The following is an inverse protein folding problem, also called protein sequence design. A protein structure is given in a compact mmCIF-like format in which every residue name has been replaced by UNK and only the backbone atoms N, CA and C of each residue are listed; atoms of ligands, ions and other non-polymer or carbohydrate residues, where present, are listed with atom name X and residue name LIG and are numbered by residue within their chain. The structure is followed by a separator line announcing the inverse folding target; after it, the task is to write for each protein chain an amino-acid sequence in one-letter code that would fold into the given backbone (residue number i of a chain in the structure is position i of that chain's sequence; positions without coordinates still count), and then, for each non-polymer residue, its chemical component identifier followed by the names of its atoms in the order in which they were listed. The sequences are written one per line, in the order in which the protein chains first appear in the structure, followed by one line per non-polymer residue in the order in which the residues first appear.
data_IF_846567483142
#
_entry.id   IF_846567483142
#
_cell.length_a   1.000
_cell.length_b   1.000
_cell.length_c   1.000
_cell.angle_alpha   90.00
_cell.angle_beta   90.00
_cell.angle_gamma   90.00
#
_symmetry.space_group_name_H-M   'P 1'
#
loop_
_entity.id
_entity.type
_entity.pdbx_description
1 polymer ?
#
# COMPACT_ATOMS: atom_id res chain seq x y z
N UNK A 1 -13.33 8.43 -7.21
CA UNK A 1 -12.65 8.98 -5.95
C UNK A 1 -11.41 8.65 -5.50
N UNK A 2 -10.55 9.68 -5.28
CA UNK A 2 -9.08 8.90 -4.14
C UNK A 2 -9.56 8.27 -2.79
N UNK A 3 -9.21 7.05 -2.80
CA UNK A 3 -9.68 6.61 -1.49
C UNK A 3 -8.14 5.78 -0.64
N UNK A 4 -7.04 6.24 -1.13
CA UNK A 4 -5.88 6.00 -0.78
C UNK A 4 -5.27 4.22 -0.80
N UNK A 5 -6.42 3.82 -1.32
CA UNK A 5 -5.94 2.15 -1.96
C UNK A 5 -6.27 2.02 -3.17
N UNK A 6 -4.58 2.35 -3.71
CA UNK A 6 -5.20 2.45 -5.67
C UNK A 6 -4.73 0.85 -5.33
N UNK A 7 -5.32 0.32 -6.54
CA UNK A 7 -5.95 -1.51 -6.78
C UNK A 7 -6.12 -1.37 -8.42
N UNK A 8 -5.33 -2.43 -9.01
CA UNK A 8 -5.15 -2.63 -10.65
C UNK A 8 -4.31 -1.84 -11.40
N UNK A 9 -5.01 -1.64 -12.71
CA UNK A 9 -4.06 -0.65 -13.22
C UNK A 9 -4.14 0.85 -13.81
N UNK A 10 -4.00 1.24 -12.74
CA UNK A 10 -4.59 2.82 -12.46
C UNK A 10 -3.57 3.81 -13.29
N UNK A 11 -3.87 4.70 -14.46
CA UNK A 11 -3.12 6.01 -14.55
C UNK A 11 -4.23 7.26 -14.79
N UNK A 12 -3.83 8.25 -13.78
CA UNK A 12 -4.78 9.41 -13.96
C UNK A 12 -3.87 10.48 -13.76
N UNK A 13 -4.39 11.52 -14.09
CA UNK A 13 -4.01 12.62 -13.98
C UNK A 13 -4.71 13.59 -12.77
N UNK A 14 -4.34 14.57 -12.01
CA UNK A 14 -4.80 15.32 -11.52
C UNK A 14 -4.48 16.93 -11.22
N UNK A 15 -5.87 17.68 -11.18
CA UNK A 15 -5.46 19.16 -11.41
C UNK A 15 -4.85 19.40 -10.02
N UNK A 16 -3.97 20.95 -9.85
CA UNK A 16 -3.82 21.68 -8.75
C UNK A 16 -4.95 21.42 -7.49
N UNK A 17 -6.45 21.42 -8.11
CA UNK A 17 -7.09 21.43 -6.74
C UNK A 17 -8.06 19.87 -6.39
N UNK A 18 -7.33 19.62 -7.49
CA UNK A 18 -7.68 17.50 -7.21
C UNK A 18 -6.43 17.03 -6.47
N UNK A 19 -5.77 17.44 -6.74
CA UNK A 19 -4.35 17.38 -5.64
C UNK A 19 -4.93 17.50 -3.93
N UNK A 20 -5.37 18.90 -3.90
CA UNK A 20 -5.75 19.20 -2.53
C UNK A 20 -6.70 18.60 -2.24
N UNK A 21 -7.81 17.84 -3.06
CA UNK A 21 -9.66 17.30 -2.53
C UNK A 21 -8.65 15.87 -1.84
N UNK A 22 -7.49 15.60 -2.24
CA UNK A 22 -7.16 14.16 -2.44
C UNK A 22 -5.58 14.11 -0.77
N UNK A 23 -6.14 15.17 -0.54
CA UNK A 23 -4.50 14.82 0.55
C UNK A 23 -2.99 14.25 -0.41
N UNK A 24 -2.97 15.40 -1.33
CA UNK A 24 -1.61 15.12 -1.97
C UNK A 24 -1.37 13.61 -2.28
N UNK A 25 -2.52 12.97 -2.94
CA UNK A 25 -2.22 11.31 -3.21
C UNK A 25 -1.88 10.60 -2.28
N UNK A 26 -2.24 10.66 -1.06
CA UNK A 26 -2.06 10.04 0.37
C UNK A 26 -2.74 8.60 -0.04
N UNK A 27 -1.58 7.71 -0.03
CA UNK A 27 -1.46 6.10 0.24
C UNK A 27 -1.23 5.41 1.24
N UNK A 28 -2.22 4.52 1.70
CA UNK A 28 -1.76 4.11 3.37
C UNK A 28 -0.93 2.59 2.86
N UNK A 29 -0.78 1.90 1.65
CA UNK A 29 -0.06 0.77 1.84
C UNK A 29 1.53 0.59 2.30
N UNK A 30 1.74 0.14 3.25
CA UNK A 30 3.04 0.20 3.31
C UNK A 30 4.16 0.25 2.15
N UNK A 31 5.31 0.95 2.24
CA UNK A 31 6.17 0.85 0.81
C UNK A 31 7.37 1.40 1.18
N UNK A 32 8.23 -0.14 0.16
CA UNK A 32 9.84 0.83 0.14
C UNK A 32 9.71 2.22 -0.84
N UNK A 33 10.74 3.14 -0.93
CA UNK A 33 10.86 3.89 -1.43
C UNK A 33 12.35 3.42 -2.37
N UNK A 34 12.33 3.27 -3.81
CA UNK A 34 13.26 2.81 -3.80
C UNK A 34 14.54 4.26 -3.78
N UNK A 35 15.74 4.21 -4.55
CA UNK A 35 16.47 5.60 -4.36
C UNK A 35 16.09 5.79 -6.02
N UNK A 36 15.89 7.39 -6.19
CA UNK A 36 15.04 8.28 -6.93
C UNK A 36 15.90 8.98 -8.35
N UNK A 37 15.10 8.82 -9.07
CA UNK A 37 16.26 9.65 -10.66
C UNK A 37 15.93 11.38 -10.35
N UNK A 38 16.64 12.24 -10.60
CA UNK A 38 16.53 13.31 -10.70
C UNK A 38 15.53 14.29 -11.26
N UNK A 39 14.72 14.89 -10.93
CA UNK A 39 13.95 15.74 -11.50
C UNK A 39 13.63 16.93 -10.67
N UNK A 40 12.90 17.57 -11.16
CA UNK A 40 12.51 19.57 -10.46
C UNK A 40 10.81 19.21 -10.30
N UNK A 41 10.51 19.71 -9.16
CA UNK A 41 9.10 20.22 -9.05
C UNK A 41 8.73 21.16 -9.15
N UNK A 42 9.16 22.20 -10.10
CA UNK A 42 9.13 23.34 -10.87
C UNK A 42 9.04 23.02 -12.27
N UNK A 43 9.31 21.44 -13.03
CA UNK A 43 8.99 21.23 -14.35
C UNK A 43 7.88 21.78 -14.71
N UNK A 44 7.78 22.30 -15.97
CA UNK A 44 6.70 22.93 -16.76
C UNK A 44 5.82 21.49 -17.64
N UNK A 45 6.83 20.47 -17.99
CA UNK A 45 6.86 19.39 -18.27
C UNK A 45 6.59 18.35 -17.64
N UNK A 46 5.95 17.02 -18.16
CA UNK A 46 5.52 15.81 -16.97
C UNK A 46 7.30 15.32 -17.69
N UNK A 47 7.96 15.26 -18.85
CA UNK A 47 9.21 14.81 -18.75
C UNK A 47 10.42 15.21 -18.10
N UNK A 48 10.17 16.25 -17.11
CA UNK A 48 11.56 16.39 -16.32
C UNK A 48 10.86 16.77 -15.00
N UNK A 49 9.63 15.99 -14.26
CA UNK A 49 9.22 16.17 -13.38
C UNK A 49 9.82 15.44 -12.70
N UNK A 50 9.40 15.36 -11.05
CA UNK A 50 10.20 14.72 -9.70
C UNK A 50 9.23 13.46 -9.59
N UNK A 51 9.59 12.46 -10.20
CA UNK A 51 9.01 11.27 -9.91
C UNK A 51 9.64 10.44 -8.90
N UNK A 52 8.19 10.26 -8.38
CA UNK A 52 8.41 9.36 -6.68
C UNK A 52 8.18 8.15 -6.82
N UNK A 53 8.96 7.03 -6.89
CA UNK A 53 8.49 5.51 -7.05
C UNK A 53 8.24 4.61 -5.68
N UNK A 54 7.54 3.82 -5.78
CA UNK A 54 7.22 3.56 -4.88
C UNK A 54 6.77 2.15 -5.16
N UNK A 55 7.48 0.62 -3.93
CA UNK A 55 7.54 -0.60 -4.40
C UNK A 55 6.39 -0.66 -3.07
N UNK A 56 5.33 -1.77 -2.99
CA UNK A 56 4.40 -2.49 -2.13
C UNK A 56 5.46 -3.46 -1.38
N UNK A 57 5.47 -3.30 0.35
CA UNK A 57 6.31 -3.61 1.22
C UNK A 57 5.61 -5.29 1.71
N UNK A 58 4.11 -5.74 0.85
CA UNK A 58 3.73 -7.00 1.15
C UNK A 58 3.02 -6.75 2.87
N UNK A 59 3.02 -7.95 3.02
CA UNK A 59 2.07 -8.22 4.57
C UNK A 59 2.24 -9.04 4.99
N UNK A 60 2.84 -8.81 6.55
CA UNK A 60 3.03 -10.27 7.29
C UNK A 60 1.60 -10.75 7.67
N UNK A 61 1.64 -12.43 7.50
CA UNK A 61 0.22 -12.91 7.49
C UNK A 61 0.60 -14.24 8.86
N UNK A 62 -0.31 -14.70 9.39
CA UNK A 62 -0.49 -15.36 10.10
C UNK A 62 -0.09 -17.12 9.26
N UNK A 63 0.71 -17.85 9.69
CA UNK A 63 0.87 -18.98 9.55
C UNK A 63 -0.36 -20.24 9.22
N UNK A 64 -1.10 -20.17 10.40
CA UNK A 64 -1.99 -20.93 10.56
C UNK A 64 -3.00 -20.46 9.53
N UNK A 65 -3.66 -21.50 8.85
CA UNK A 65 -4.78 -21.56 8.24
C UNK A 65 -6.06 -20.85 8.73
N UNK A 66 -6.51 -21.17 10.39
CA UNK A 66 -7.73 -20.12 10.58
C UNK A 66 -7.36 -19.32 11.32
N UNK A 67 -6.41 -18.42 11.49
CA UNK A 67 -5.83 -17.03 11.70
C UNK A 67 -5.93 -15.85 10.53
N UNK A 68 -6.74 -15.34 10.59
CA UNK A 68 -6.62 -14.06 9.56
C UNK A 68 -5.68 -13.12 9.77
N UNK A 69 -5.57 -13.02 10.95
CA UNK A 69 -4.41 -11.79 11.52
C UNK A 69 -3.12 -11.44 10.33
N UNK A 70 -3.36 -10.20 9.95
CA UNK A 70 -2.66 -9.53 8.93
C UNK A 70 -2.12 -8.58 9.78
N UNK A 71 -0.50 -8.07 9.38
CA UNK A 71 0.15 -7.06 9.99
C UNK A 71 0.96 -6.28 9.14
N UNK A 72 0.74 -4.69 9.01
CA UNK A 72 1.61 -4.34 8.72
C UNK A 72 3.30 -4.16 8.82
N UNK A 73 4.28 -4.66 7.41
CA UNK A 73 5.61 -4.86 7.79
C UNK A 73 6.06 -3.47 8.45
N UNK A 74 7.30 -3.53 9.45
CA UNK A 74 7.79 -2.56 10.05
C UNK A 74 9.19 -2.56 9.12
N UNK A 75 10.71 -1.67 9.66
CA UNK A 75 11.52 -1.28 9.30
C UNK A 75 12.46 -2.24 9.15
N UNK A 76 12.51 -3.42 10.01
CA UNK A 76 13.04 -4.97 10.40
C UNK A 76 11.91 -5.94 9.89
N UNK A 77 11.64 -6.66 9.20
CA UNK A 77 10.79 -7.30 8.98
C UNK A 77 11.40 -8.49 8.95
N UNK A 78 12.82 -8.99 8.89
CA UNK A 78 13.81 -10.35 9.37
C UNK A 78 13.58 -10.22 11.39
N UNK A 79 13.13 -9.04 11.95
CA UNK A 79 12.60 -9.30 13.59
C UNK A 79 11.20 -9.27 13.65
N UNK A 80 10.48 -8.93 12.57
CA UNK A 80 9.21 -9.16 12.70
C UNK A 80 8.52 -10.73 12.66
N UNK A 81 8.99 -11.48 11.48
CA UNK A 81 9.18 -12.70 11.32
C UNK A 81 9.10 -14.30 12.16
N UNK A 82 10.22 -13.10 13.01
CA UNK A 82 10.56 -13.96 14.26
C UNK A 82 9.97 -14.21 15.60
N UNK A 83 8.18 -13.44 15.41
CA UNK A 83 7.72 -13.01 16.63
C UNK A 83 6.27 -13.66 16.18
N UNK A 84 6.01 -14.70 17.44
CA UNK A 84 4.59 -15.29 17.64
C UNK A 84 3.37 -14.50 16.62
N UNK A 85 2.39 -14.47 16.20
CA UNK A 85 1.68 -13.85 16.23
C UNK A 85 0.47 -14.35 17.29
N UNK A 86 -0.61 -13.53 17.97
CA UNK A 86 -1.37 -13.68 19.15
C UNK A 86 -2.22 -15.12 18.69
N UNK A 87 -2.41 -15.60 17.97
CA UNK A 87 -2.99 -17.03 17.54
C UNK A 87 -1.49 -18.35 18.37
N UNK A 88 -0.65 -17.51 18.61
CA UNK A 88 0.62 -18.78 18.67
C UNK A 88 1.55 -19.39 17.67
N UNK A 89 1.29 -19.15 16.32
CA UNK A 89 1.55 -19.66 15.14
C UNK A 89 2.53 -18.09 14.58
N UNK A 90 3.40 -18.99 14.09
CA UNK A 90 4.18 -17.95 13.32
C UNK A 90 3.87 -16.84 12.55
N UNK A 91 4.56 -15.78 12.28
CA UNK A 91 4.45 -14.69 11.12
C UNK A 91 5.31 -15.17 9.89
N UNK A 92 4.18 -15.07 8.53
CA UNK A 92 5.45 -15.21 7.49
C UNK A 92 5.34 -13.79 6.52
N UNK A 93 6.25 -13.38 5.46
CA UNK A 93 6.13 -12.08 5.02
C UNK A 93 6.20 -12.45 3.46
N UNK A 94 4.93 -12.19 3.10
CA UNK A 94 3.87 -12.32 1.84
C UNK A 94 4.25 -11.23 1.09
N UNK A 95 5.54 -11.39 -0.06
CA UNK A 95 6.11 -9.65 -0.63
C UNK A 95 4.63 -9.65 -1.62
N UNK A 96 5.11 -8.25 -2.29
CA UNK A 96 4.09 -8.08 -2.91
C UNK A 96 5.00 -7.17 -4.33
N UNK A 97 4.27 -7.25 -5.31
CA UNK A 97 4.94 -7.03 -6.43
C UNK A 97 4.41 -5.58 -6.93
N UNK A 98 3.51 -5.26 -6.58
CA UNK A 98 2.35 -3.65 -6.72
C UNK A 98 3.57 -2.57 -6.53
N UNK A 99 3.66 -2.10 -7.59
CA UNK A 99 4.33 -0.82 -7.61
C UNK A 99 3.81 0.44 -8.18
N UNK A 100 4.36 1.64 -7.74
CA UNK A 100 2.86 3.04 -8.18
C UNK A 100 4.31 4.07 -8.28
N UNK A 101 3.98 4.97 -9.16
CA UNK A 101 4.37 6.65 -9.22
C UNK A 101 3.60 8.08 -9.02
N UNK A 102 4.13 8.37 -7.92
CA UNK A 102 3.88 9.82 -8.25
C UNK A 102 4.57 10.82 -8.92
N UNK A 103 3.86 11.64 -10.01
CA UNK A 103 4.90 12.75 -10.55
C UNK A 103 4.48 13.72 -10.61
N UNK A 104 5.13 14.62 -9.97
CA UNK A 104 4.54 15.82 -9.65
C UNK A 104 5.40 17.00 -10.34
N UNK A 105 4.49 18.36 -10.57
CA UNK A 105 4.69 19.11 -11.55
C UNK A 105 4.22 20.39 -11.26
N UNK A 106 4.76 21.29 -11.84
CA UNK A 106 3.69 22.60 -11.76
C UNK A 106 2.54 22.48 -11.67
N UNK A 107 1.88 22.03 -12.55
CA UNK A 107 0.48 21.99 -12.82
C UNK A 107 -0.64 21.06 -12.47
N UNK A 108 -0.20 20.06 -11.93
CA UNK A 108 -0.96 18.80 -11.43
C UNK A 108 0.25 17.46 -10.70
N UNK A 109 -0.38 16.71 -11.25
CA UNK A 109 0.19 15.16 -11.01
C UNK A 109 0.16 14.37 -11.79
N UNK A 110 0.88 13.25 -12.12
CA UNK A 110 -0.09 11.96 -12.94
C UNK A 110 0.75 11.12 -11.48
N UNK A 111 -0.13 10.21 -11.30
CA UNK A 111 -0.40 8.74 -10.77
C UNK A 111 -0.37 7.29 -11.70
N UNK A 112 0.54 6.85 -11.74
CA UNK A 112 0.41 5.72 -12.39
C UNK A 112 0.88 4.14 -11.33
N UNK A 113 0.37 3.24 -11.95
CA UNK A 113 0.67 2.00 -11.38
C UNK A 113 1.19 0.87 -12.48
N UNK A 114 2.56 0.32 -12.05
CA UNK A 114 3.66 -0.29 -13.19
C UNK A 114 2.97 -1.95 -13.02
N UNK A 115 2.95 -2.43 -12.29
CA UNK A 115 2.21 -4.23 -12.30
C UNK A 115 1.17 -4.24 -11.79
N UNK A 116 0.17 -5.05 -12.30
CA UNK A 116 -1.52 -4.85 -12.14
C UNK A 116 -1.85 -6.48 -11.38
N UNK A 117 -0.55 -7.49 -10.31
CA UNK A 117 -0.54 -8.14 -9.68
C UNK A 117 -1.22 -7.98 -8.35
N UNK A 118 -3.05 -7.91 -8.52
CA UNK A 118 -3.93 -7.53 -7.58
C UNK A 118 -3.12 -7.40 -6.09
N UNK A 119 -3.03 -5.94 -5.37
CA UNK A 119 -2.45 -5.88 -4.26
C UNK A 119 -2.94 -6.74 -3.02
N UNK A 120 -2.70 -7.81 -3.61
CA UNK A 120 -3.51 -8.68 -1.79
C UNK A 120 -4.51 -8.97 -1.89
N UNK A 121 -5.07 -9.10 -3.15
CA UNK A 121 -6.42 -9.93 -3.45
C UNK A 121 -6.28 -11.24 -3.93
N UNK A 122 -5.94 -12.00 -2.82
CA UNK A 122 -6.26 -13.41 -2.96
C UNK A 122 -6.58 -13.85 -1.97
N UNK A 123 -7.85 -14.27 -0.84
CA UNK A 123 -8.34 -14.98 0.08
C UNK A 123 -9.61 -14.75 -0.63
N UNK A 124 -9.62 -16.40 -1.92
CA UNK A 124 -10.56 -17.26 -1.90
C UNK A 124 -10.34 -18.22 -2.88
N UNK A 125 -9.43 -19.16 -2.34
CA UNK A 125 -9.34 -19.93 -3.12
C UNK A 125 -10.18 -20.85 -2.89
N UNK A 126 -10.93 -21.14 -3.57
CA UNK A 126 -11.93 -22.64 -4.27
C UNK A 126 -12.93 -23.23 -3.55
N UNK A 127 -13.47 -22.42 -2.74
CA UNK A 127 -14.69 -22.66 -1.74
C UNK A 127 -16.34 -21.97 -2.14
N UNK A 128 -16.94 -22.41 -2.32
CA UNK A 128 -18.07 -21.28 -3.22
C UNK A 128 -18.55 -20.05 -2.43
N UNK A 129 -19.43 -19.67 -3.13
CA UNK A 129 -19.97 -18.16 -2.74
C UNK A 129 -20.67 -18.24 -1.38
N UNK A 130 -20.35 -17.91 -0.79
CA UNK A 130 -21.02 -17.32 0.62
C UNK A 130 -20.59 -16.09 1.09
N UNK A 131 -21.35 -15.07 1.06
CA UNK A 131 -20.92 -13.72 1.24
C UNK A 131 -20.80 -13.77 3.16
N UNK A 132 -19.64 -13.96 3.32
CA UNK A 132 -19.10 -13.43 4.96
C UNK A 132 -18.94 -12.25 4.58
N UNK A 133 -19.71 -11.27 5.63
CA UNK A 133 -19.79 -9.61 5.79
C UNK A 133 -18.60 -9.53 6.75
N UNK A 134 -17.21 -10.04 6.64
CA UNK A 134 -16.33 -9.68 7.74
C UNK A 134 -15.49 -8.83 6.92
N UNK A 135 -15.19 -7.68 7.69
CA UNK A 135 -13.97 -6.73 6.97
C UNK A 135 -12.89 -7.15 7.20
N UNK A 136 -11.99 -6.80 5.83
CA UNK A 136 -10.57 -6.83 6.84
C UNK A 136 -9.97 -5.86 7.25
N UNK A 137 -10.04 -6.06 8.37
CA UNK A 137 -9.34 -5.05 9.53
C UNK A 137 -8.08 -4.42 8.47
N UNK A 138 -7.66 -3.42 7.71
CA UNK A 138 -6.67 -2.40 7.41
C UNK A 138 -6.30 -1.68 8.60
N UNK A 139 -5.14 -2.05 9.39
CA UNK A 139 -4.53 -1.28 10.09
C UNK A 139 -3.63 -0.01 9.66
N UNK A 140 -4.52 1.05 9.95
CA UNK A 140 -3.91 2.38 9.82
C UNK A 140 -2.59 2.62 10.72
N UNK A 141 -1.20 3.01 10.06
CA UNK A 141 -0.29 3.19 10.28
C UNK A 141 -0.10 4.84 10.65
N UNK A 142 -0.55 4.45 11.89
CA UNK A 142 -0.24 5.59 13.53
C UNK A 142 1.22 5.71 13.59
N UNK A 143 1.89 6.94 13.01
CA UNK A 143 3.12 7.01 13.84
C UNK A 143 3.13 7.45 15.54
N UNK A 144 3.11 6.30 16.49
CA UNK A 144 3.51 6.80 17.61
C UNK A 144 2.13 5.39 18.19
N UNK A 145 2.82 4.88 19.22
CA UNK A 145 2.51 3.39 20.35
C UNK A 145 1.38 2.69 20.73
N UNK A 146 0.91 2.07 20.85
CA UNK A 146 -0.28 1.34 21.58
C UNK A 146 -1.04 0.76 20.28
N UNK A 147 -1.20 -0.22 19.99
CA UNK A 147 -2.36 -1.12 19.09
C UNK A 147 -3.17 -1.27 20.36
N UNK A 148 -4.40 -0.81 19.56
CA UNK A 148 -6.00 -0.73 20.49
C UNK A 148 -6.84 -0.96 19.52
N UNK A 149 -7.65 -2.19 19.87
CA UNK A 149 -8.72 -2.42 18.57
C UNK A 149 -9.68 -1.32 18.49
N UNK A 150 -9.76 -0.94 17.39
CA UNK A 150 -11.13 0.14 16.99
C UNK A 150 -12.41 -0.87 17.61
N UNK A 151 -13.20 0.34 18.56
CA UNK A 151 -13.96 -0.67 19.10
C UNK A 151 -15.22 -0.02 17.92
#
# INVERSE_FOLDING_TARGET
SWDGFPDGRIHCHFTPQQLADTSQLLIYWVANKPPWKRGSPDAASPEKEKISRFQCAGVLECSSRVCTVQIAPGADISRQVKSDCTCGFQLHHRTCKFEWSISVYRNGAVFQTSNSSLALYSLTSDTEIQASTTPVLYYKATRGSHLLPAS
#
